data_IF_030685085777
#
_entry.id   IF_030685085777
#
_cell.length_a   1.000
_cell.length_b   1.000
_cell.length_c   1.000
_cell.angle_alpha   90.00
_cell.angle_beta   90.00
_cell.angle_gamma   90.00
#
_symmetry.space_group_name_H-M   'P 1'
#
loop_
_entity.id
_entity.type
_entity.pdbx_description
1 polymer ?
#
# COMPACT_ATOMS: atom_id res chain seq x y z
N UNK A 1 -10.52 -18.33 25.62
CA UNK A 1 -8.68 -18.40 25.30
C UNK A 1 -8.12 -18.89 24.22
N UNK A 2 -7.75 -17.76 23.33
CA UNK A 2 -7.08 -17.89 22.00
C UNK A 2 -5.83 -18.48 22.24
N UNK A 3 -5.33 -19.46 21.90
CA UNK A 3 -4.45 -20.57 21.68
C UNK A 3 -3.26 -19.36 21.33
N UNK A 4 -2.16 -19.29 22.12
CA UNK A 4 -0.64 -18.64 21.71
C UNK A 4 -0.65 -19.45 19.79
N UNK A 5 -0.57 -18.82 18.99
CA UNK A 5 -0.21 -19.13 18.04
C UNK A 5 1.31 -20.12 17.66
N UNK A 6 1.41 -21.19 16.94
CA UNK A 6 2.10 -22.11 17.12
C UNK A 6 3.34 -21.86 16.32
N UNK A 7 3.93 -20.53 16.31
CA UNK A 7 4.90 -19.90 15.33
C UNK A 7 4.51 -18.66 14.40
N UNK A 8 5.24 -17.70 14.01
CA UNK A 8 5.61 -17.22 12.98
C UNK A 8 6.00 -16.73 11.50
N UNK A 9 5.44 -16.66 10.36
CA UNK A 9 5.58 -16.54 9.23
C UNK A 9 5.70 -14.77 8.83
N UNK A 10 6.87 -14.58 8.33
CA UNK A 10 6.79 -13.50 7.59
C UNK A 10 6.95 -13.60 5.82
N UNK A 11 6.48 -12.80 5.32
CA UNK A 11 6.12 -13.00 3.67
C UNK A 11 6.37 -11.70 3.48
N UNK A 12 7.43 -12.01 2.74
CA UNK A 12 7.98 -10.53 2.16
C UNK A 12 7.83 -10.79 0.42
N UNK A 13 7.33 -11.61 -0.18
CA UNK A 13 6.79 -11.86 -1.62
C UNK A 13 5.67 -11.67 -2.27
N UNK A 14 5.64 -11.16 -3.65
CA UNK A 14 4.38 -10.58 -4.48
C UNK A 14 3.67 -11.36 -5.06
N UNK A 15 2.44 -10.60 -5.31
CA UNK A 15 1.54 -11.09 -5.99
C UNK A 15 1.24 -12.69 -5.42
N UNK A 16 1.13 -13.17 -7.05
CA UNK A 16 0.82 -14.83 -6.37
C UNK A 16 1.53 -16.38 -5.64
N UNK A 17 2.86 -15.38 -5.44
CA UNK A 17 3.30 -16.04 -4.65
C UNK A 17 2.82 -16.11 -2.82
N UNK A 18 2.41 -14.60 -2.38
CA UNK A 18 1.72 -14.79 -1.29
C UNK A 18 0.49 -15.17 -1.72
N UNK A 19 -0.48 -15.57 -2.73
CA UNK A 19 -1.61 -16.28 -2.11
C UNK A 19 -1.58 -17.67 -2.27
N UNK A 20 -0.33 -18.11 -3.01
CA UNK A 20 0.26 -19.05 -2.20
C UNK A 20 0.41 -19.78 -1.19
N UNK A 21 1.66 -18.96 -0.99
CA UNK A 21 1.69 -18.84 0.59
C UNK A 21 0.81 -18.88 1.59
N UNK A 22 -0.03 -18.15 1.92
CA UNK A 22 -1.35 -18.10 2.58
C UNK A 22 -2.16 -19.53 2.33
N UNK A 23 -2.61 -20.05 1.14
CA UNK A 23 -3.71 -21.03 0.83
C UNK A 23 -2.73 -21.90 1.92
N UNK A 24 -1.47 -22.50 1.35
CA UNK A 24 -0.58 -23.43 1.70
C UNK A 24 -0.15 -23.64 3.55
N UNK A 25 -0.28 -22.06 3.74
CA UNK A 25 -0.46 -22.43 5.30
C UNK A 25 -1.48 -22.97 6.26
N UNK A 26 -2.75 -22.35 5.30
CA UNK A 26 -4.41 -23.29 5.84
C UNK A 26 -4.12 -24.56 5.41
N UNK A 27 -4.05 -25.04 4.19
CA UNK A 27 -3.99 -26.77 3.97
C UNK A 27 -3.16 -27.74 5.03
N UNK A 28 -2.47 -27.12 5.62
CA UNK A 28 -1.90 -27.73 7.00
C UNK A 28 -2.28 -28.18 7.97
N UNK A 29 -3.40 -26.57 8.12
CA UNK A 29 -3.77 -26.62 9.36
C UNK A 29 -3.16 -26.12 10.44
N UNK A 30 -2.02 -25.22 9.75
CA UNK A 30 -1.29 -24.35 11.08
C UNK A 30 -1.74 -23.44 10.84
N UNK A 31 -1.58 -22.75 12.47
CA UNK A 31 -1.73 -21.46 12.72
C UNK A 31 -1.13 -20.78 13.30
N UNK A 32 0.31 -20.44 12.77
CA UNK A 32 0.91 -19.37 12.98
C UNK A 32 0.66 -17.60 12.85
N UNK A 33 1.36 -16.85 13.51
CA UNK A 33 0.91 -15.49 13.29
C UNK A 33 1.88 -15.28 11.89
N UNK A 34 0.78 -14.80 10.83
CA UNK A 34 1.48 -14.50 10.04
C UNK A 34 1.28 -13.13 9.60
N UNK A 35 2.66 -12.55 9.34
CA UNK A 35 2.96 -10.85 8.74
C UNK A 35 3.06 -10.96 7.32
N UNK A 36 2.17 -10.62 6.15
CA UNK A 36 2.55 -9.95 5.03
C UNK A 36 3.25 -8.76 5.10
N UNK A 37 4.08 -8.68 4.46
CA UNK A 37 4.87 -7.16 3.69
C UNK A 37 4.04 -6.04 3.01
N UNK A 38 4.09 -4.75 3.10
CA UNK A 38 3.38 -3.53 2.98
C UNK A 38 3.19 -4.15 1.31
N UNK A 39 3.59 -4.22 0.81
CA UNK A 39 3.53 -4.89 -1.16
C UNK A 39 3.09 -5.58 -1.65
N UNK A 40 1.95 -6.76 -0.18
CA UNK A 40 1.67 -7.67 -0.84
C UNK A 40 0.16 -7.68 -0.23
N UNK A 41 -0.41 -6.73 0.84
CA UNK A 41 -1.94 -6.70 0.95
C UNK A 41 -2.77 -6.20 0.28
N UNK A 42 -2.81 -6.04 -1.12
CA UNK A 42 -3.45 -6.17 -1.58
C UNK A 42 -4.81 -6.85 -1.73
N UNK A 43 -6.27 -6.52 -1.82
CA UNK A 43 -7.19 -7.30 -1.93
C UNK A 43 -7.29 -8.20 -2.60
N UNK A 44 -6.62 -8.29 -4.18
CA UNK A 44 -7.16 -8.88 -5.18
C UNK A 44 -5.99 -10.21 -5.03
N UNK A 45 -5.01 -9.70 -4.05
CA UNK A 45 -4.24 -11.47 -3.58
C UNK A 45 -4.43 -12.50 -2.63
N UNK A 46 -5.16 -11.50 -1.43
CA UNK A 46 -5.93 -12.08 -0.54
C UNK A 46 -7.33 -12.83 -1.11
N UNK A 47 -7.66 -12.14 -2.07
CA UNK A 47 -9.14 -12.90 -2.89
C UNK A 47 -8.51 -13.94 -3.27
N UNK A 48 -7.51 -14.39 -3.95
CA UNK A 48 -6.99 -15.57 -4.83
C UNK A 48 -6.39 -16.51 -3.59
N UNK A 49 -6.17 -15.98 -2.75
CA UNK A 49 -5.82 -16.69 -1.28
C UNK A 49 -7.11 -17.99 -0.93
N UNK A 50 -7.69 -16.82 -1.06
CA UNK A 50 -9.23 -17.32 0.27
C UNK A 50 -9.25 -16.20 1.30
N UNK A 51 -10.14 -15.75 1.11
CA UNK A 51 -10.22 -14.29 2.38
C UNK A 51 -10.60 -15.50 3.31
N UNK A 52 -11.26 -16.07 3.63
CA UNK A 52 -11.36 -17.17 4.96
C UNK A 52 -9.66 -17.68 5.39
N UNK A 53 -8.44 -18.00 4.48
CA UNK A 53 -7.70 -18.41 5.02
C UNK A 53 -6.65 -16.93 4.75
N UNK A 54 -6.68 -15.86 4.80
CA UNK A 54 -6.18 -14.43 5.17
C UNK A 54 -6.68 -13.87 6.22
N UNK A 55 -7.92 -14.34 7.31
CA UNK A 55 -8.02 -13.74 8.48
C UNK A 55 -6.74 -13.84 9.10
N UNK A 56 -7.03 -12.86 10.46
CA UNK A 56 -6.41 -12.77 10.95
C UNK A 56 -4.63 -12.29 10.91
N UNK A 57 -4.28 -12.14 9.58
CA UNK A 57 -2.90 -11.65 9.30
C UNK A 57 -2.63 -10.59 9.53
N UNK A 58 -1.68 -10.24 9.72
CA UNK A 58 -0.71 -8.78 10.37
C UNK A 58 -0.28 -8.49 8.91
N UNK A 59 -0.04 -6.97 8.57
CA UNK A 59 0.40 -5.81 8.18
C UNK A 59 1.06 -4.90 8.35
N UNK A 60 1.46 -3.95 7.64
CA UNK A 60 2.05 -2.72 7.79
C UNK A 60 1.67 -2.94 6.86
N UNK A 61 0.79 -0.88 6.82
CA UNK A 61 0.22 -0.42 6.35
C UNK A 61 0.51 1.10 6.07
N UNK A 62 0.58 1.99 4.78
CA UNK A 62 0.51 3.24 4.28
C UNK A 62 -0.13 3.78 3.36
N UNK A 63 -1.01 2.54 2.12
CA UNK A 63 -1.52 2.88 1.78
C UNK A 63 -3.29 2.85 1.77
N UNK A 64 -4.10 3.50 1.03
CA UNK A 64 -5.09 3.56 0.77
C UNK A 64 -5.40 2.41 -0.32
N UNK A 65 -6.51 1.87 -0.47
CA UNK A 65 -7.12 0.66 -2.17
C UNK A 65 -7.57 1.42 -2.94
N UNK A 66 -7.78 1.02 -4.07
CA UNK A 66 -9.12 1.43 -5.14
C UNK A 66 -9.41 0.06 -4.91
N UNK A 67 -11.05 0.20 -6.01
CA UNK A 67 -12.32 -0.55 -6.19
C UNK A 67 -13.39 -0.50 -4.69
N UNK A 68 -13.86 -1.70 -4.83
CA UNK A 68 -15.10 -1.85 -3.76
C UNK A 68 -14.22 -1.78 -2.03
N UNK A 69 -14.81 -0.89 -1.02
CA UNK A 69 -14.33 -1.33 0.26
C UNK A 69 -14.20 0.49 0.70
N UNK A 70 -13.38 0.03 1.77
CA UNK A 70 -13.13 1.83 2.84
C UNK A 70 -13.11 2.72 2.38
N UNK A 71 -11.93 2.94 1.03
CA UNK A 71 -12.26 4.26 0.22
C UNK A 71 -12.88 4.07 -1.08
N UNK A 72 -14.09 3.99 -1.53
CA UNK A 72 -14.56 3.52 -2.34
C UNK A 72 -14.44 5.37 -2.69
N UNK A 73 -15.73 6.01 -1.15
CA UNK A 73 -15.82 7.40 -2.05
C UNK A 73 -14.86 8.59 -1.56
N UNK A 74 -13.00 7.86 -1.07
CA UNK A 74 -12.34 8.80 -0.90
C UNK A 74 -11.87 10.29 -2.52
N UNK A 75 -12.06 11.00 -2.17
CA UNK A 75 -11.51 11.63 -3.61
C UNK A 75 -10.17 11.42 -4.34
N UNK A 76 -9.27 10.56 -3.62
CA UNK A 76 -8.13 10.39 -4.61
C UNK A 76 -8.19 9.05 -4.77
N UNK A 77 -9.06 7.84 -4.39
CA UNK A 77 -9.62 7.00 -5.32
C UNK A 77 -10.49 7.29 -6.62
N UNK A 78 -11.61 8.20 -6.17
CA UNK A 78 -12.40 8.22 -7.22
C UNK A 78 -11.37 9.05 -8.49
N UNK A 79 -10.54 10.05 -8.31
CA UNK A 79 -9.89 10.78 -9.22
C UNK A 79 -8.91 9.61 -10.36
N UNK A 80 -8.70 8.26 -8.94
CA UNK A 80 -7.93 7.49 -10.00
C UNK A 80 -8.77 6.19 -10.85
N UNK A 81 -9.86 6.32 -10.33
CA UNK A 81 -10.89 5.53 -10.95
C UNK A 81 -11.33 6.07 -12.43
N UNK A 82 -11.57 7.42 -11.77
CA UNK A 82 -12.09 8.08 -13.33
C UNK A 82 -10.83 8.32 -14.29
N UNK A 83 -9.47 8.20 -14.16
CA UNK A 83 -8.20 8.71 -14.28
C UNK A 83 -8.66 6.40 -15.75
N UNK A 84 -8.38 5.78 -14.53
CA UNK A 84 -8.20 4.33 -15.22
C UNK A 84 -9.69 3.76 -15.94
N UNK A 85 -10.74 4.33 -15.64
CA UNK A 85 -11.59 3.99 -16.55
C UNK A 85 -11.54 4.47 -18.04
N UNK A 86 -10.83 5.87 -18.16
CA UNK A 86 -10.82 6.54 -19.53
C UNK A 86 -9.65 5.78 -20.20
N UNK A 87 -8.46 5.38 -19.68
CA UNK A 87 -7.09 4.81 -20.15
C UNK A 87 -6.42 3.65 -19.86
N UNK A 88 -7.38 3.15 -19.15
CA UNK A 88 -7.19 1.45 -18.62
C UNK A 88 -7.86 0.81 -18.47
N UNK A 89 -9.07 0.92 -19.28
CA UNK A 89 -10.66 0.08 -19.11
C UNK A 89 -10.16 -1.36 -18.63
N UNK A 90 -9.53 -2.19 -18.88
CA UNK A 90 -9.16 -3.92 -19.08
C UNK A 90 -8.66 -3.82 -17.37
N UNK A 91 -7.86 -3.08 -17.20
CA UNK A 91 -7.23 -2.95 -15.83
C UNK A 91 -8.70 -3.33 -14.44
N UNK A 92 -8.36 -4.40 -14.20
CA UNK A 92 -9.51 -4.58 -12.76
C UNK A 92 -9.34 -2.94 -11.57
N UNK A 93 -10.50 -2.52 -11.08
CA UNK A 93 -10.73 -1.36 -10.48
C UNK A 93 -9.93 -1.70 -8.73
N UNK A 94 -9.78 -2.87 -8.21
CA UNK A 94 -8.71 -3.38 -7.00
C UNK A 94 -7.80 -3.35 -7.12
N UNK A 95 -6.89 -3.15 -8.82
CA UNK A 95 -5.78 -3.19 -9.12
C UNK A 95 -4.60 -2.79 -8.03
N UNK A 96 -4.00 -2.87 -7.03
CA UNK A 96 -3.38 -2.05 -6.08
C UNK A 96 -2.08 -1.45 -6.81
N UNK A 97 -1.14 -2.18 -7.84
CA UNK A 97 -0.08 -1.95 -8.30
C UNK A 97 -0.60 -1.16 -9.21
N UNK A 98 -1.66 -0.58 -10.15
CA UNK A 98 -2.05 0.14 -10.90
C UNK A 98 -2.81 1.76 -10.04
N UNK A 99 -2.79 1.59 -8.50
CA UNK A 99 -3.12 2.54 -8.11
C UNK A 99 -1.65 3.57 -7.26
N UNK A 100 -0.70 2.17 -7.01
CA UNK A 100 0.75 2.92 -6.94
C UNK A 100 1.55 3.51 -7.76
N UNK A 101 1.10 3.06 -9.24
CA UNK A 101 1.38 3.55 -10.58
C UNK A 101 1.13 5.22 -10.42
N UNK A 102 0.03 5.22 -10.44
CA UNK A 102 -0.90 6.31 -10.06
C UNK A 102 0.11 7.65 -9.01
N UNK A 103 0.04 6.80 -7.82
CA UNK A 103 0.86 7.65 -6.77
C UNK A 103 2.13 8.13 -6.90
N UNK A 104 2.57 7.18 -7.79
CA UNK A 104 4.25 7.74 -8.32
C UNK A 104 4.62 8.67 -8.93
N UNK A 105 3.46 8.45 -10.27
CA UNK A 105 2.70 9.30 -11.50
C UNK A 105 2.75 10.73 -10.19
N UNK A 106 1.74 11.24 -9.42
CA UNK A 106 1.36 12.30 -8.71
C UNK A 106 2.24 12.87 -8.34
N UNK A 107 3.73 12.02 -7.60
CA UNK A 107 5.03 12.28 -6.83
C UNK A 107 5.87 13.02 -7.88
N UNK A 108 5.97 12.35 -8.80
CA UNK A 108 6.76 12.94 -10.32
C UNK A 108 6.08 14.38 -10.91
N UNK A 109 4.74 14.28 -11.21
CA UNK A 109 4.57 15.11 -11.72
C UNK A 109 4.57 16.55 -10.40
N UNK A 110 4.46 16.10 -8.96
CA UNK A 110 4.76 17.16 -8.35
C UNK A 110 6.23 17.95 -8.31
N UNK A 111 6.88 16.69 -8.54
CA UNK A 111 8.58 17.15 -8.92
C UNK A 111 9.11 18.10 -10.03
N UNK A 112 7.83 18.17 -11.17
CA UNK A 112 8.19 18.84 -11.95
C UNK A 112 7.87 20.14 -11.50
N UNK A 113 6.31 19.97 -11.38
CA UNK A 113 5.75 21.73 -11.17
C UNK A 113 6.78 22.52 -10.15
N UNK A 114 7.50 21.99 -9.09
CA UNK A 114 8.86 22.39 -8.42
C UNK A 114 9.62 22.78 -9.08
N UNK A 115 10.21 22.36 -10.42
CA UNK A 115 10.81 22.61 -11.54
C UNK A 115 10.77 24.42 -12.17
N UNK A 116 9.38 24.39 -12.75
CA UNK A 116 9.21 25.00 -13.17
C UNK A 116 9.81 25.10 -14.72
N UNK A 117 10.08 26.06 -15.24
CA UNK A 117 10.90 25.72 -16.55
C UNK A 117 12.20 25.34 -16.82
N UNK A 118 13.09 25.16 -15.68
CA UNK A 118 13.94 24.16 -15.43
C UNK A 118 13.84 22.88 -15.53
N UNK A 119 14.01 22.52 -16.31
CA UNK A 119 13.85 20.58 -16.43
C UNK A 119 14.88 19.91 -16.30
N UNK A 120 16.21 20.90 -16.52
CA UNK A 120 17.40 20.29 -16.54
C UNK A 120 17.96 19.01 -15.25
N UNK A 121 18.26 17.88 -15.47
CA UNK A 121 18.45 16.76 -14.78
C UNK A 121 19.02 17.08 -13.34
N UNK A 122 20.19 18.01 -13.61
CA UNK A 122 20.69 18.47 -11.83
C UNK A 122 19.21 19.16 -10.83
N UNK A 123 18.39 20.26 -11.88
CA UNK A 123 17.37 20.73 -10.85
C UNK A 123 16.17 19.89 -10.68
N UNK A 124 15.61 18.78 -11.23
CA UNK A 124 15.02 17.83 -10.92
C UNK A 124 15.71 16.51 -9.82
N UNK A 125 16.72 16.81 -10.05
CA UNK A 125 17.64 15.83 -8.82
C UNK A 125 17.18 16.90 -7.34
N UNK A 126 17.52 17.97 -7.61
CA UNK A 126 17.29 18.91 -6.38
C UNK A 126 15.89 19.11 -5.80
N UNK A 127 15.11 19.15 -6.79
CA UNK A 127 13.57 18.94 -6.44
C UNK A 127 13.35 17.65 -5.58
N UNK A 128 13.70 16.57 -6.34
CA UNK A 128 13.35 15.14 -5.77
C UNK A 128 13.45 15.43 -4.48
N UNK A 129 15.23 15.22 -4.04
CA UNK A 129 15.54 15.08 -3.22
C UNK A 129 15.33 16.11 -1.96
N UNK A 130 14.34 16.93 -2.15
CA UNK A 130 14.43 17.99 -0.98
C UNK A 130 13.02 17.98 -0.69
N UNK A 131 11.98 17.28 -1.36
CA UNK A 131 10.55 16.99 -1.78
C UNK A 131 10.07 16.97 0.35
N UNK A 132 9.44 17.62 0.64
CA UNK A 132 8.73 18.08 1.87
C UNK A 132 7.29 18.36 1.70
N UNK A 133 6.70 17.32 2.99
CA UNK A 133 5.29 17.70 2.79
C UNK A 133 4.67 17.19 2.03
N UNK A 134 5.19 16.60 1.39
CA UNK A 134 4.27 15.78 -0.06
C UNK A 134 3.56 14.50 0.48
N UNK A 135 2.08 14.92 0.25
CA UNK A 135 0.78 13.95 0.16
C UNK A 135 0.42 13.04 -0.96
N UNK A 136 0.96 11.75 -1.31
CA UNK A 136 0.56 10.84 -2.49
C UNK A 136 -0.57 10.90 -2.49
N UNK A 137 -1.66 10.75 -3.31
CA UNK A 137 -3.29 10.12 -3.84
C UNK A 137 -3.36 8.53 -3.10
N UNK A 138 -2.10 7.67 -3.05
CA UNK A 138 -1.66 6.43 -2.91
C UNK A 138 -1.95 6.40 -1.48
N UNK A 139 -1.62 7.34 -0.84
CA UNK A 139 -0.89 7.25 0.77
C UNK A 139 -2.55 7.38 1.60
N UNK A 140 -2.46 6.90 2.79
CA UNK A 140 -3.24 6.92 3.81
C UNK A 140 -3.58 9.18 4.23
N UNK A 141 -4.15 9.76 4.82
CA UNK A 141 -4.55 10.92 4.67
C UNK A 141 -3.34 11.84 5.97
N UNK A 142 -2.83 10.89 6.85
CA UNK A 142 -1.71 11.02 7.85
C UNK A 142 -0.24 11.07 7.77
N UNK A 143 0.09 10.26 6.44
CA UNK A 143 0.84 10.05 5.62
C UNK A 143 2.06 10.95 4.63
N UNK A 144 2.83 11.52 5.06
CA UNK A 144 3.66 12.33 3.94
C UNK A 144 5.03 12.18 3.73
N UNK A 145 5.42 12.38 2.44
CA UNK A 145 6.81 12.45 2.01
C UNK A 145 7.82 13.39 2.60
N UNK A 146 9.14 13.06 3.06
CA UNK A 146 10.01 13.90 3.09
C UNK A 146 10.82 13.37 3.59
N UNK A 147 12.04 13.92 2.17
CA UNK A 147 13.61 13.95 1.60
C UNK A 147 14.05 15.18 2.05
N UNK A 148 15.38 14.48 2.83
CA UNK A 148 16.53 15.93 2.77
C UNK A 148 17.48 15.16 2.09
N UNK A 149 18.52 15.83 1.86
CA UNK A 149 19.77 15.46 1.38
C UNK A 149 20.87 14.42 2.22
N UNK A 150 20.49 15.00 3.29
CA UNK A 150 21.23 13.57 4.40
C UNK A 150 19.81 11.96 4.95
N UNK A 151 18.70 12.36 4.54
CA UNK A 151 17.77 11.05 4.64
C UNK A 151 16.57 10.94 3.36
N UNK A 152 16.92 9.79 2.88
CA UNK A 152 16.31 9.38 1.95
C UNK A 152 15.33 8.13 2.70
N UNK A 153 14.80 8.46 3.86
CA UNK A 153 13.75 7.40 4.40
C UNK A 153 12.38 8.23 4.43
N UNK A 154 11.44 8.67 3.48
CA UNK A 154 10.68 9.50 3.45
C UNK A 154 9.50 9.61 4.13
N UNK A 155 9.38 8.25 4.42
CA UNK A 155 7.81 7.64 5.61
C UNK A 155 8.36 7.38 6.62
N UNK A 156 8.22 8.13 7.63
CA UNK A 156 7.94 8.14 9.34
C UNK A 156 6.65 7.80 9.96
N UNK A 157 5.83 7.51 9.21
CA UNK A 157 5.03 7.13 9.54
C UNK A 157 3.87 6.00 9.24
N UNK A 158 3.69 4.74 9.95
CA UNK A 158 3.16 3.55 9.44
C UNK A 158 2.41 3.16 10.17
N UNK A 159 0.92 2.64 9.66
CA UNK A 159 0.32 1.98 10.81
C UNK A 159 0.27 0.36 10.75
N UNK A 160 -0.04 -0.39 12.04
CA UNK A 160 -0.38 -1.99 11.63
C UNK A 160 -1.72 -2.07 11.15
N UNK A 161 -2.20 -2.89 10.58
CA UNK A 161 -3.80 -3.05 10.04
C UNK A 161 -3.19 -5.42 10.50
N UNK A 162 -4.97 -5.66 10.81
CA UNK A 162 -4.80 -6.83 10.70
C UNK A 162 -6.32 -7.04 9.39
N UNK A 163 -6.30 -8.29 9.00
CA UNK A 163 -7.29 -8.44 8.13
C UNK A 163 -8.36 -9.87 8.36
N UNK A 164 -9.73 -8.81 8.79
CA UNK A 164 -10.79 -9.41 9.51
C UNK A 164 -11.90 -10.80 8.85
N UNK A 165 -10.88 -10.47 7.03
CA UNK A 165 -11.30 -12.12 6.67
C UNK A 165 -12.16 -11.13 5.24
N UNK A 166 -12.33 -9.93 5.67
CA UNK A 166 -13.25 -9.23 4.58
C UNK A 166 -12.68 -7.80 4.36
N UNK A 167 -12.22 -7.18 5.12
CA UNK A 167 -11.00 -6.17 4.94
C UNK A 167 -9.58 -5.80 5.74
N UNK A 168 -9.11 -4.96 5.50
CA UNK A 168 -7.81 -4.40 6.65
C UNK A 168 -8.75 -3.70 7.77
N UNK A 169 -8.54 -4.07 8.86
CA UNK A 169 -8.14 -3.01 10.43
C UNK A 169 -7.54 -2.26 10.66
N UNK A 170 -7.15 -0.88 10.12
CA UNK A 170 -6.18 -0.58 10.51
C UNK A 170 -5.97 0.48 11.70
N UNK A 171 -5.30 0.37 12.03
CA UNK A 171 -5.29 0.40 13.69
C UNK A 171 -4.91 2.22 13.53
N UNK A 172 -5.93 3.25 14.83
CA UNK A 172 -5.22 4.25 14.83
C UNK A 172 -4.33 4.96 15.38
N UNK A 173 -3.67 4.41 15.75
CA UNK A 173 -2.76 4.80 16.70
C UNK A 173 -1.32 3.91 15.75
N UNK A 174 -0.79 5.37 15.17
CA UNK A 174 0.31 5.43 13.82
C UNK A 174 1.58 4.57 14.73
N UNK A 175 2.45 3.79 13.81
CA UNK A 175 4.16 3.45 14.64
C UNK A 175 4.43 4.91 13.75
N UNK A 176 5.73 5.71 14.63
CA UNK A 176 6.51 6.51 13.99
C UNK A 176 7.58 6.25 14.59
N UNK A 177 9.16 6.93 13.75
CA UNK A 177 9.71 6.58 14.01
C UNK A 177 10.61 7.90 14.96
#
# INVERSE_FOLDING_TARGET
MNAMPSGLTIDSSAGKATSQSVRRVAERCWKPLQRLSAGSVGRSILSAAGFENAKDIVAIRYSKEAGPGRWEKDKDVMAFEALRAKYLPTVDPDNTIAYAGYGQAASMGEILRRCGDDLTRANVLKQASTLAGFHSPFFLDDINFSYTPDDYSPMKTLHISIFDGKEWQISEKAVTE
#
